data_IF_812453733610
#
_entry.id   IF_812453733610
#
_cell.length_a   1.000
_cell.length_b   1.000
_cell.length_c   1.000
_cell.angle_alpha   90.00
_cell.angle_beta   90.00
_cell.angle_gamma   90.00
#
_symmetry.space_group_name_H-M   'P 1'
#
loop_
_entity.id
_entity.type
_entity.pdbx_description
1 polymer ?
#
# COMPACT_ATOMS: atom_id res chain seq x y z
N UNK A 1 -62.09 20.08 -7.75
CA UNK A 1 -60.70 19.94 -7.92
C UNK A 1 -59.95 20.38 -8.80
N UNK A 2 -59.33 21.27 -8.98
CA UNK A 2 -58.52 22.05 -10.18
C UNK A 2 -57.32 22.27 -9.55
N UNK A 3 -55.98 21.44 -10.53
CA UNK A 3 -54.99 21.76 -10.18
C UNK A 3 -54.38 22.32 -11.62
N UNK A 4 -53.22 23.91 -11.99
CA UNK A 4 -53.41 24.13 -13.44
C UNK A 4 -52.18 25.31 -12.85
N UNK A 5 -51.34 25.13 -13.68
CA UNK A 5 -50.38 26.21 -13.70
C UNK A 5 -50.65 27.48 -14.57
N UNK A 6 -50.31 28.91 -14.10
CA UNK A 6 -50.23 29.90 -15.03
C UNK A 6 -48.73 30.73 -15.00
N UNK A 7 -48.87 31.74 -16.02
CA UNK A 7 -47.52 32.96 -15.52
C UNK A 7 -48.68 34.01 -15.18
N UNK A 8 -47.47 34.25 -14.25
CA UNK A 8 -47.69 35.66 -13.68
C UNK A 8 -47.46 36.92 -14.15
N UNK A 9 -47.43 37.04 -15.78
CA UNK A 9 -46.13 38.27 -16.15
C UNK A 9 -47.30 38.92 -17.49
N UNK A 10 -46.74 40.29 -17.59
CA UNK A 10 -47.20 40.74 -19.02
C UNK A 10 -46.20 40.75 -20.19
N UNK A 11 -45.34 40.05 -20.23
CA UNK A 11 -43.92 39.66 -20.88
C UNK A 11 -44.40 38.33 -21.75
N UNK A 12 -44.61 39.06 -23.21
CA UNK A 12 -45.07 38.45 -24.48
C UNK A 12 -43.56 37.16 -24.56
N UNK A 13 -42.68 37.63 -24.27
CA UNK A 13 -40.86 37.18 -24.92
C UNK A 13 -40.20 36.68 -23.61
N UNK A 14 -39.48 35.60 -23.89
CA UNK A 14 -38.49 35.37 -22.47
C UNK A 14 -38.93 34.59 -21.25
N UNK A 15 -38.02 34.45 -20.52
CA UNK A 15 -38.07 33.62 -19.08
C UNK A 15 -39.13 34.71 -18.11
N UNK A 16 -40.42 33.69 -17.33
CA UNK A 16 -41.01 33.96 -16.72
C UNK A 16 -41.34 33.35 -15.73
N UNK A 17 -41.72 33.31 -14.16
CA UNK A 17 -41.97 32.22 -12.74
C UNK A 17 -43.11 31.71 -13.40
N UNK A 18 -43.02 30.59 -13.37
CA UNK A 18 -44.35 29.46 -13.32
C UNK A 18 -45.17 29.56 -11.97
N UNK A 19 -46.52 29.78 -11.82
CA UNK A 19 -47.01 30.12 -10.58
C UNK A 19 -47.76 28.11 -10.73
N UNK A 20 -48.23 27.76 -9.58
CA UNK A 20 -49.26 26.43 -9.74
C UNK A 20 -50.37 27.06 -8.43
N UNK A 21 -51.64 27.00 -9.23
CA UNK A 21 -52.59 27.44 -8.84
C UNK A 21 -53.73 26.38 -8.41
N UNK A 22 -54.26 26.11 -7.29
CA UNK A 22 -54.46 24.96 -6.34
C UNK A 22 -56.00 25.31 -5.96
N UNK A 23 -57.34 24.93 -6.66
CA UNK A 23 -58.66 25.19 -6.20
C UNK A 23 -59.18 23.86 -5.99
N UNK A 24 -60.10 24.01 -4.89
CA UNK A 24 -60.90 22.66 -4.30
C UNK A 24 -61.76 23.72 -3.77
N UNK A 25 -63.24 23.00 -4.31
CA UNK A 25 -64.27 24.03 -3.61
C UNK A 25 -65.10 23.20 -2.13
N UNK A 26 -64.43 21.51 -2.36
CA UNK A 26 -65.20 21.22 -1.78
C UNK A 26 -64.03 21.50 0.25
N UNK A 27 -63.16 21.48 -0.16
CA UNK A 27 -61.84 21.44 0.78
C UNK A 27 -61.38 22.89 1.14
N UNK A 28 -62.87 24.34 0.42
CA UNK A 28 -62.35 25.56 0.50
C UNK A 28 -60.81 25.86 0.40
N UNK A 29 -60.41 25.39 -0.59
CA UNK A 29 -59.04 25.73 -0.91
C UNK A 29 -58.70 26.62 -2.15
N UNK A 30 -58.06 27.36 -2.16
CA UNK A 30 -57.76 28.55 -3.53
C UNK A 30 -56.38 29.57 -3.02
N UNK A 31 -55.69 28.77 -3.67
CA UNK A 31 -53.81 29.24 -3.71
C UNK A 31 -53.46 29.22 -4.86
N UNK A 32 -52.71 30.49 -4.92
CA UNK A 32 -51.36 30.67 -6.11
C UNK A 32 -50.02 30.55 -5.60
N UNK A 33 -49.10 29.74 -5.71
CA UNK A 33 -47.46 29.27 -5.16
C UNK A 33 -47.02 29.59 -6.15
N UNK A 34 -45.88 30.01 -6.08
CA UNK A 34 -44.39 30.32 -6.61
C UNK A 34 -43.86 28.75 -6.96
N UNK A 35 -44.10 28.03 -7.77
CA UNK A 35 -42.92 27.01 -8.34
C UNK A 35 -41.70 26.83 -8.30
N UNK A 36 -40.93 28.59 -8.39
CA UNK A 36 -39.62 28.10 -8.43
C UNK A 36 -38.85 28.46 -9.58
N UNK A 37 -39.82 27.81 -10.74
CA UNK A 37 -39.27 27.38 -12.08
C UNK A 37 -39.68 28.39 -13.12
N UNK A 38 -38.58 28.92 -13.86
CA UNK A 38 -38.86 29.73 -14.78
C UNK A 38 -39.18 29.02 -16.04
N UNK A 39 -40.25 29.01 -17.09
CA UNK A 39 -40.19 29.27 -18.14
C UNK A 39 -40.43 30.06 -19.27
N UNK A 40 -40.24 30.01 -20.31
CA UNK A 40 -39.86 30.30 -21.88
C UNK A 40 -41.60 30.83 -21.50
N UNK A 41 -42.00 32.01 -22.18
CA UNK A 41 -43.35 32.38 -22.16
C UNK A 41 -43.55 31.90 -23.21
N UNK A 42 -43.04 32.14 -24.38
CA UNK A 42 -43.50 31.98 -25.76
C UNK A 42 -44.31 30.41 -25.81
N UNK A 43 -43.45 29.71 -25.54
CA UNK A 43 -43.36 28.38 -25.92
C UNK A 43 -44.52 27.49 -24.36
N UNK A 44 -44.67 28.04 -23.42
CA UNK A 44 -45.11 27.53 -22.34
C UNK A 44 -46.76 28.04 -22.60
N UNK A 45 -46.73 29.09 -23.53
CA UNK A 45 -48.38 29.94 -23.82
C UNK A 45 -48.79 28.69 -24.81
N UNK A 46 -48.12 28.07 -25.72
CA UNK A 46 -48.94 27.67 -26.54
C UNK A 46 -49.27 26.07 -25.91
N UNK A 47 -50.26 25.14 -27.60
CA UNK A 47 -50.69 24.57 -26.52
C UNK A 47 -49.79 23.05 -26.36
N UNK A 48 -49.73 22.62 -25.25
CA UNK A 48 -49.26 21.20 -24.83
C UNK A 48 -49.08 20.41 -25.84
N UNK A 49 -49.65 20.24 -26.97
CA UNK A 49 -49.76 19.12 -27.92
C UNK A 49 -49.10 19.17 -29.18
N UNK A 50 -48.93 20.93 -29.50
CA UNK A 50 -48.03 21.38 -30.36
C UNK A 50 -46.68 20.86 -30.93
N UNK A 51 -46.49 21.24 -32.10
CA UNK A 51 -45.02 21.02 -32.56
C UNK A 51 -43.66 21.50 -31.67
N UNK A 52 -44.43 22.70 -31.68
CA UNK A 52 -43.60 23.49 -30.56
C UNK A 52 -42.99 23.20 -29.12
N UNK A 53 -44.13 22.80 -28.42
CA UNK A 53 -43.61 22.08 -27.17
C UNK A 53 -43.36 20.73 -27.09
N UNK A 54 -43.35 20.23 -28.13
CA UNK A 54 -42.60 18.71 -28.39
C UNK A 54 -41.12 19.25 -28.61
N UNK A 55 -40.82 20.09 -29.69
CA UNK A 55 -39.60 20.80 -29.45
C UNK A 55 -38.88 20.77 -28.01
N UNK A 56 -40.12 21.84 -27.38
CA UNK A 56 -39.25 21.91 -26.40
C UNK A 56 -39.22 21.03 -25.15
N UNK A 57 -39.77 19.84 -24.83
CA UNK A 57 -39.37 18.59 -24.64
C UNK A 57 -37.89 17.71 -24.88
N UNK A 58 -37.51 18.64 -26.22
CA UNK A 58 -36.19 17.54 -26.76
C UNK A 58 -35.53 18.34 -26.20
N UNK A 59 -35.50 19.83 -25.63
CA UNK A 59 -34.36 20.22 -24.32
C UNK A 59 -34.37 19.69 -23.10
N UNK A 60 -33.43 19.43 -23.02
CA UNK A 60 -32.97 18.85 -21.31
C UNK A 60 -33.74 19.90 -20.09
N UNK A 61 -33.45 21.30 -20.19
CA UNK A 61 -34.23 22.16 -19.54
C UNK A 61 -35.23 22.48 -19.36
N UNK A 62 -36.46 21.97 -20.78
CA UNK A 62 -37.64 21.85 -20.91
C UNK A 62 -38.22 20.56 -20.61
N UNK A 63 -37.83 19.27 -20.89
CA UNK A 63 -37.82 18.49 -19.81
C UNK A 63 -38.05 18.47 -18.96
N UNK A 64 -36.96 18.59 -18.02
CA UNK A 64 -36.56 18.89 -16.49
C UNK A 64 -38.19 19.72 -16.02
N UNK A 65 -37.86 21.16 -16.88
CA UNK A 65 -39.10 22.09 -16.12
C UNK A 65 -40.66 20.75 -16.01
N UNK A 66 -41.04 20.84 -17.01
CA UNK A 66 -42.19 19.80 -17.49
C UNK A 66 -42.23 18.80 -16.37
N UNK A 67 -41.33 17.67 -15.93
CA UNK A 67 -41.46 16.66 -15.12
C UNK A 67 -41.62 16.77 -14.01
N UNK A 68 -40.72 18.36 -13.30
CA UNK A 68 -40.99 18.45 -12.21
C UNK A 68 -42.55 19.18 -12.08
N UNK A 69 -42.93 20.19 -13.27
CA UNK A 69 -44.57 20.67 -13.18
C UNK A 69 -45.51 19.47 -12.69
N UNK A 70 -45.41 18.19 -13.40
CA UNK A 70 -46.44 17.03 -13.62
C UNK A 70 -46.42 16.61 -12.07
N UNK A 71 -45.10 16.46 -11.83
CA UNK A 71 -44.69 16.06 -10.66
C UNK A 71 -45.07 16.61 -9.01
N UNK A 72 -45.35 17.70 -9.16
CA UNK A 72 -46.05 19.13 -8.59
C UNK A 72 -47.20 18.83 -8.10
N UNK A 73 -47.76 18.78 -10.05
CA UNK A 73 -49.42 18.69 -9.48
C UNK A 73 -49.55 17.34 -9.29
N UNK A 74 -49.17 15.96 -9.59
CA UNK A 74 -49.84 15.10 -9.15
C UNK A 74 -49.98 14.46 -7.60
N UNK A 75 -48.35 15.19 -7.00
CA UNK A 75 -48.64 14.84 -5.63
C UNK A 75 -49.88 16.16 -4.93
N UNK A 76 -49.73 17.53 -5.15
CA UNK A 76 -51.03 18.32 -4.71
C UNK A 76 -52.41 17.34 -5.08
N UNK A 77 -52.67 16.59 -6.10
CA UNK A 77 -53.72 16.51 -6.65
C UNK A 77 -54.06 14.77 -6.14
N UNK A 78 -53.01 14.84 -5.53
CA UNK A 78 -52.92 12.96 -4.87
C UNK A 78 -53.67 13.28 -2.84
N UNK A 79 -52.64 14.82 -2.49
CA UNK A 79 -53.34 15.05 -1.68
C UNK A 79 -54.75 15.46 -1.35
N UNK A 80 -54.96 16.00 -2.72
CA UNK A 80 -56.86 16.71 -2.45
C UNK A 80 -57.45 15.22 -2.27
N UNK A 81 -57.37 14.46 -3.20
CA UNK A 81 -58.32 12.86 -3.69
C UNK A 81 -58.34 12.24 -2.08
N UNK A 82 -56.97 12.42 -0.89
CA UNK A 82 -57.21 11.89 0.31
C UNK A 82 -57.97 12.85 1.24
N UNK A 83 -58.90 13.98 0.85
CA UNK A 83 -59.66 14.90 1.30
C UNK A 83 -58.51 15.35 2.97
N UNK A 84 -57.82 15.77 2.24
CA UNK A 84 -56.62 16.48 2.63
C UNK A 84 -56.71 18.36 2.50
N UNK A 85 -56.90 18.92 3.47
CA UNK A 85 -56.88 20.38 3.06
C UNK A 85 -55.91 20.67 3.31
N UNK A 86 -55.11 21.21 1.64
CA UNK A 86 -54.02 21.11 1.62
C UNK A 86 -53.94 23.46 1.97
N UNK A 87 -52.80 23.74 3.07
CA UNK A 87 -52.14 24.97 3.25
C UNK A 87 -50.96 25.57 2.35
N UNK A 88 -51.26 27.28 2.19
CA UNK A 88 -50.10 27.47 1.64
C UNK A 88 -48.37 27.03 2.17
N UNK A 89 -48.01 26.79 3.35
CA UNK A 89 -47.12 26.46 3.92
C UNK A 89 -46.69 25.03 3.39
N UNK A 90 -47.94 23.75 3.35
CA UNK A 90 -47.92 22.56 3.25
C UNK A 90 -47.41 22.69 1.70
N UNK A 91 -48.16 23.28 0.68
CA UNK A 91 -47.88 23.20 -1.03
C UNK A 91 -46.37 24.08 -0.87
N UNK A 92 -46.49 25.01 -0.60
CA UNK A 92 -44.51 25.55 -0.82
C UNK A 92 -43.74 24.53 -0.13
N UNK A 93 -44.24 23.63 0.66
CA UNK A 93 -42.67 22.42 0.98
C UNK A 93 -42.96 21.81 0.16
N UNK A 94 -44.13 21.28 -0.08
CA UNK A 94 -44.05 20.26 -1.04
C UNK A 94 -43.37 20.57 -2.47
N UNK A 95 -43.28 21.68 -2.52
CA UNK A 95 -42.98 22.41 -4.19
C UNK A 95 -41.59 22.35 -3.57
N UNK A 96 -40.85 22.93 -2.79
CA UNK A 96 -39.44 22.70 -2.36
C UNK A 96 -38.76 21.61 -2.13
N UNK A 97 -39.46 20.64 -1.71
CA UNK A 97 -38.67 19.26 -1.57
C UNK A 97 -38.69 18.57 -3.03
N UNK A 98 -40.05 19.12 -4.02
CA UNK A 98 -39.41 18.67 -5.47
C UNK A 98 -38.30 19.54 -6.24
N UNK A 99 -38.78 20.46 -6.19
CA UNK A 99 -37.84 21.58 -6.99
C UNK A 99 -36.19 21.55 -6.68
N UNK A 100 -36.17 21.77 -5.56
CA UNK A 100 -35.18 21.56 -4.76
C UNK A 100 -33.92 20.42 -4.84
N UNK A 101 -34.93 19.30 -4.52
CA UNK A 101 -34.43 17.75 -4.16
C UNK A 101 -32.77 17.55 -4.89
N UNK A 102 -32.27 17.73 -6.09
CA UNK A 102 -31.01 17.26 -6.33
C UNK A 102 -30.19 18.55 -5.54
N UNK A 103 -30.25 19.45 -5.53
CA UNK A 103 -29.83 20.65 -4.60
C UNK A 103 -29.85 20.09 -3.21
N UNK A 104 -30.31 19.88 -2.78
CA UNK A 104 -30.64 19.75 -1.38
C UNK A 104 -29.72 17.76 -1.06
N UNK A 105 -29.50 16.80 -1.96
CA UNK A 105 -29.15 15.72 -2.29
C UNK A 105 -27.55 16.32 -2.94
N UNK A 106 -26.95 17.49 -3.70
CA UNK A 106 -25.69 17.89 -3.68
C UNK A 106 -25.03 18.31 -2.22
N UNK A 107 -26.22 19.28 -2.16
CA UNK A 107 -25.65 19.87 -0.69
C UNK A 107 -25.36 18.89 0.76
N UNK A 108 -26.29 17.79 0.62
CA UNK A 108 -26.00 16.86 1.48
C UNK A 108 -24.44 15.72 1.28
N UNK A 109 -24.67 15.61 0.03
CA UNK A 109 -23.26 14.91 -0.41
C UNK A 109 -21.70 16.19 -0.29
N UNK A 110 -22.10 17.21 -0.42
CA UNK A 110 -21.37 18.10 -0.05
C UNK A 110 -20.86 18.19 1.52
N UNK A 111 -21.83 18.55 2.46
CA UNK A 111 -21.28 18.19 3.69
C UNK A 111 -20.94 16.54 4.56
N UNK A 112 -21.20 15.43 3.65
CA UNK A 112 -20.23 14.80 3.90
C UNK A 112 -19.18 14.08 2.80
N UNK A 113 -18.84 15.03 2.23
CA UNK A 113 -17.44 15.10 1.49
C UNK A 113 -15.84 14.51 2.29
N UNK A 114 -15.17 13.61 1.73
CA UNK A 114 -14.52 13.63 2.32
C UNK A 114 -13.06 13.29 1.09
N UNK A 115 -12.48 14.31 1.56
CA UNK A 115 -11.53 14.78 0.48
C UNK A 115 -10.45 13.82 0.27
N UNK A 116 -9.38 13.19 -0.54
CA UNK A 116 -8.39 12.03 -0.87
C UNK A 116 -7.59 12.55 0.26
N UNK A 117 -6.74 13.57 0.82
CA UNK A 117 -6.15 14.25 1.84
C UNK A 117 -6.98 13.46 3.54
N UNK A 118 -8.12 13.94 3.39
CA UNK A 118 -8.62 13.44 4.92
C UNK A 118 -8.81 11.84 4.35
N UNK A 119 -9.28 11.27 3.85
CA UNK A 119 -9.00 9.89 3.55
C UNK A 119 -7.47 9.21 3.52
N UNK A 120 -6.84 9.89 3.42
CA UNK A 120 -5.27 9.24 4.05
C UNK A 120 -4.94 9.35 4.90
N UNK A 121 -5.40 10.59 5.90
CA UNK A 121 -5.01 10.54 7.32
C UNK A 121 -5.66 9.89 7.84
N UNK A 122 -7.10 9.48 7.71
CA UNK A 122 -8.12 8.47 7.99
C UNK A 122 -7.59 7.18 8.01
N UNK A 123 -7.18 6.84 6.68
CA UNK A 123 -6.71 5.83 6.48
C UNK A 123 -5.62 5.43 7.21
N UNK A 124 -4.34 6.22 7.43
CA UNK A 124 -3.19 6.16 8.34
C UNK A 124 -3.33 5.88 9.67
N UNK A 125 -4.40 6.94 10.66
CA UNK A 125 -5.05 6.54 11.51
C UNK A 125 -5.68 5.29 11.76
N UNK A 126 -6.32 4.49 10.76
CA UNK A 126 -7.10 3.39 11.21
C UNK A 126 -5.91 1.71 11.20
N UNK A 127 -5.31 2.24 9.76
CA UNK A 127 -4.15 0.89 10.23
C UNK A 127 -2.89 1.03 11.31
N UNK A 128 -3.16 2.56 11.89
CA UNK A 128 -2.17 2.63 12.68
C UNK A 128 -2.82 2.30 14.53
N UNK A 129 -4.10 2.07 14.42
CA UNK A 129 -5.01 1.81 15.75
C UNK A 129 -5.11 0.30 15.86
N UNK A 130 -5.10 -0.42 14.53
CA UNK A 130 -6.08 -1.37 14.28
C UNK A 130 -7.28 -1.33 13.96
N UNK A 131 -7.95 -0.79 13.92
CA UNK A 131 -9.33 -0.27 13.54
C UNK A 131 -9.39 -0.58 11.77
N UNK A 132 -8.31 -0.54 11.18
CA UNK A 132 -8.84 -0.95 9.92
C UNK A 132 -7.59 -2.27 9.70
N UNK A 133 -7.42 -3.29 9.19
CA UNK A 133 -6.75 -4.10 9.08
C UNK A 133 -6.73 -5.03 7.32
N UNK A 134 -6.07 -5.81 7.52
CA UNK A 134 -5.33 -6.89 6.38
C UNK A 134 -6.60 -7.46 5.46
N UNK A 135 -6.44 -7.67 4.49
CA UNK A 135 -7.48 -8.54 3.89
C UNK A 135 -7.37 -9.97 4.71
N UNK A 136 -6.47 -10.17 5.54
CA UNK A 136 -6.28 -11.66 6.18
C UNK A 136 -7.08 -11.46 7.30
N UNK A 137 -7.38 -10.15 8.30
CA UNK A 137 -8.14 -10.00 9.14
C UNK A 137 -6.68 -9.42 9.88
N UNK A 138 -5.96 -9.39 9.79
CA UNK A 138 -4.43 -9.38 10.82
C UNK A 138 -4.71 -7.55 10.49
N UNK A 139 -3.79 -7.13 12.08
CA UNK A 139 -3.24 -5.71 11.84
C UNK A 139 -2.40 -5.52 10.93
N UNK A 140 -1.94 -4.35 10.53
CA UNK A 140 -0.75 -4.19 9.19
C UNK A 140 0.27 -3.63 10.55
N UNK A 141 1.57 -4.11 9.75
CA UNK A 141 2.62 -4.65 10.82
C UNK A 141 3.41 -2.97 10.93
N UNK A 142 4.02 -2.39 12.02
CA UNK A 142 4.40 -1.27 12.31
C UNK A 142 5.03 -0.45 11.35
N UNK A 143 6.26 -1.64 10.49
CA UNK A 143 6.90 -0.96 9.21
C UNK A 143 6.17 -1.06 8.06
N UNK A 144 5.20 -1.33 7.66
CA UNK A 144 3.87 -1.30 6.59
C UNK A 144 3.38 0.56 7.21
N UNK A 145 2.96 0.67 8.50
CA UNK A 145 2.27 1.48 8.37
C UNK A 145 3.26 3.00 8.51
N UNK A 146 4.46 2.69 9.12
CA UNK A 146 6.06 3.38 8.80
C UNK A 146 6.15 4.08 6.96
N UNK A 147 5.83 2.97 6.10
CA UNK A 147 6.13 3.01 4.61
C UNK A 147 5.05 3.59 4.21
N UNK A 148 3.84 3.21 4.24
CA UNK A 148 2.51 4.05 4.05
C UNK A 148 2.51 5.62 4.57
N UNK A 149 2.95 6.17 5.98
CA UNK A 149 3.48 6.48 6.26
C UNK A 149 4.23 7.84 5.62
N UNK A 150 5.65 7.21 5.16
CA UNK A 150 6.80 8.01 4.16
C UNK A 150 6.40 8.25 3.50
N UNK A 151 4.89 7.25 2.50
CA UNK A 151 5.20 7.50 1.03
C UNK A 151 3.96 9.00 1.07
N UNK A 152 3.28 8.49 2.05
CA UNK A 152 1.80 9.94 1.84
C UNK A 152 2.58 11.42 2.19
N UNK A 153 3.36 10.86 2.82
CA UNK A 153 4.42 12.79 3.24
C UNK A 153 4.59 12.91 1.97
N UNK A 154 5.54 12.34 0.96
CA UNK A 154 5.83 13.13 -0.13
C UNK A 154 4.89 13.24 -1.16
N UNK A 155 3.46 12.72 -1.16
CA UNK A 155 2.47 13.17 -1.72
C UNK A 155 1.76 14.22 -1.67
N UNK A 156 2.36 14.83 -0.32
CA UNK A 156 1.78 15.73 0.92
C UNK A 156 2.52 17.04 0.45
N UNK A 157 3.79 16.77 0.48
CA UNK A 157 5.00 17.72 -0.37
C UNK A 157 4.96 18.02 -1.80
N UNK A 158 4.44 17.11 -2.10
CA UNK A 158 4.15 17.17 -4.02
C UNK A 158 2.80 18.39 -4.01
N UNK A 159 2.15 18.21 -3.49
CA UNK A 159 0.97 19.26 -3.28
C UNK A 159 1.25 20.47 -2.59
N UNK A 160 2.36 20.90 -1.88
CA UNK A 160 2.68 22.24 -0.93
C UNK A 160 3.78 22.67 -2.64
N UNK A 161 4.35 22.30 -3.19
CA UNK A 161 5.23 22.26 -4.19
C UNK A 161 4.44 22.65 -5.22
N UNK A 162 3.42 22.02 -6.12
CA UNK A 162 3.03 22.51 -6.80
C UNK A 162 1.99 23.56 -6.83
N UNK A 163 1.50 24.01 -5.55
CA UNK A 163 0.17 24.57 -4.93
C UNK A 163 -1.21 23.98 -5.42
N UNK A 164 -0.72 22.65 -6.15
CA UNK A 164 -1.99 22.06 -6.57
C UNK A 164 -2.53 20.86 -5.38
N UNK A 165 -4.03 21.10 -4.93
CA UNK A 165 -4.62 20.06 -4.25
C UNK A 165 -5.05 19.01 -4.68
N UNK A 166 -4.79 17.93 -4.76
CA UNK A 166 -4.91 16.19 -5.70
C UNK A 166 -6.03 15.74 -5.14
N UNK A 167 -7.32 15.65 -5.48
CA UNK A 167 -8.48 14.59 -4.88
C UNK A 167 -8.78 13.65 -5.82
N UNK A 168 -9.37 12.60 -5.42
CA UNK A 168 -9.68 11.49 -5.96
C UNK A 168 -10.10 11.34 -7.64
N UNK A 169 -10.28 12.22 -8.32
CA UNK A 169 -10.51 12.66 -9.52
C UNK A 169 -9.17 12.80 -10.54
N UNK A 170 -8.59 13.62 -9.90
CA UNK A 170 -7.40 14.48 -10.63
C UNK A 170 -5.95 13.40 -10.18
N UNK A 171 -6.55 12.06 -10.02
CA UNK A 171 -5.41 10.91 -9.80
C UNK A 171 -5.39 10.33 -11.18
N UNK A 172 -5.06 10.60 -12.62
CA UNK A 172 -5.08 10.56 -13.85
C UNK A 172 -3.49 10.44 -14.45
N UNK A 173 -3.39 10.20 -15.96
CA UNK A 173 -2.13 9.72 -15.65
C UNK A 173 -1.08 11.04 -16.39
N UNK A 174 -1.82 12.58 -16.49
CA UNK A 174 -0.80 13.29 -15.89
C UNK A 174 -0.37 13.35 -14.22
N UNK A 175 -0.98 13.46 -13.37
CA UNK A 175 -0.85 13.57 -11.85
C UNK A 175 0.12 12.28 -12.08
N UNK A 176 0.23 11.18 -13.04
CA UNK A 176 1.22 10.50 -12.76
C UNK A 176 2.78 10.60 -13.12
N UNK A 177 2.77 11.32 -13.85
CA UNK A 177 3.87 11.75 -14.96
C UNK A 177 4.42 12.73 -13.91
N UNK A 178 3.49 13.97 -13.54
CA UNK A 178 4.22 15.06 -13.24
C UNK A 178 4.68 14.90 -11.22
N UNK A 179 3.71 13.30 -10.68
CA UNK A 179 4.28 13.59 -9.57
C UNK A 179 5.47 12.39 -9.43
N UNK A 180 5.63 11.67 -10.53
CA UNK A 180 6.74 10.73 -10.22
C UNK A 180 8.28 11.82 -11.37
N UNK A 181 7.86 12.58 -12.13
CA UNK A 181 9.15 14.10 -12.14
C UNK A 181 9.52 14.55 -11.18
N UNK A 182 8.43 14.85 -10.20
CA UNK A 182 9.00 15.95 -8.81
C UNK A 182 9.50 14.83 -8.03
N UNK A 183 9.26 13.17 -7.87
CA UNK A 183 9.88 12.65 -7.08
C UNK A 183 11.62 12.48 -7.46
N UNK A 184 11.47 12.44 -9.00
CA UNK A 184 12.87 12.07 -9.62
C UNK A 184 14.04 13.23 -9.59
N UNK A 185 13.07 14.62 -8.98
CA UNK A 185 13.79 16.12 -9.17
C UNK A 185 14.02 15.90 -7.65
N UNK A 186 13.48 15.31 -6.72
CA UNK A 186 14.09 14.95 -5.20
C UNK A 186 15.34 13.39 -5.21
N UNK A 187 15.92 13.56 -6.13
CA UNK A 187 16.86 12.58 -6.26
C UNK A 187 16.78 11.07 -6.11
N UNK A 188 15.27 10.80 -5.53
CA UNK A 188 14.41 9.38 -5.24
C UNK A 188 15.09 8.36 -6.60
N UNK A 189 15.44 7.15 -5.70
CA UNK A 189 15.39 5.90 -6.68
C UNK A 189 14.33 5.44 -7.00
N UNK A 190 14.20 4.61 -8.11
CA UNK A 190 13.64 4.20 -8.97
C UNK A 190 12.26 2.93 -7.75
N UNK A 191 13.47 2.82 -7.18
CA UNK A 191 12.69 1.38 -6.00
C UNK A 191 11.59 2.42 -4.97
N UNK A 192 12.01 3.58 -4.90
CA UNK A 192 11.67 4.14 -3.86
C UNK A 192 9.80 4.99 -4.44
N UNK A 193 10.27 5.17 -5.53
CA UNK A 193 9.29 6.01 -6.54
C UNK A 193 8.54 4.89 -6.68
N UNK A 194 9.02 3.87 -7.32
CA UNK A 194 8.13 2.70 -7.21
C UNK A 194 7.22 2.58 -6.11
N UNK A 195 7.49 2.32 -4.94
CA UNK A 195 7.14 2.21 -3.81
C UNK A 195 6.01 3.31 -3.20
N UNK A 196 6.33 4.97 -3.44
CA UNK A 196 5.51 6.31 -3.59
C UNK A 196 4.30 5.76 -4.21
N UNK A 197 4.42 4.93 -5.26
CA UNK A 197 3.15 5.03 -6.38
C UNK A 197 2.21 3.96 -5.90
N UNK A 198 3.36 2.81 -5.29
CA UNK A 198 2.58 1.55 -4.91
C UNK A 198 1.12 1.77 -3.40
N UNK A 199 2.25 2.77 -2.77
CA UNK A 199 1.22 2.75 -1.13
C UNK A 199 0.17 3.96 -1.61
N UNK A 200 0.27 4.86 -2.92
CA UNK A 200 -1.10 5.38 -3.21
C UNK A 200 -1.87 4.65 -3.93
N UNK A 201 -1.83 3.68 -5.09
CA UNK A 201 -2.35 2.69 -5.37
C UNK A 201 -3.01 1.95 -4.09
N UNK A 202 -2.89 1.58 -2.86
CA UNK A 202 -3.27 0.68 -2.14
C UNK A 202 -4.43 1.68 -1.55
N UNK A 203 -4.29 3.00 -1.39
CA UNK A 203 -5.15 3.76 -0.66
C UNK A 203 -6.47 3.90 -1.39
N UNK A 204 -6.06 4.39 -2.73
CA UNK A 204 -7.24 4.69 -4.34
C UNK A 204 -8.16 3.89 -3.73
N UNK A 205 -7.04 2.11 -4.21
CA UNK A 205 -8.06 0.73 -4.05
C UNK A 205 -9.12 0.50 -3.20
N UNK A 206 -8.65 1.41 -1.57
CA UNK A 206 -9.03 1.07 -0.50
C UNK A 206 -10.38 1.87 -0.57
N UNK A 207 -10.23 3.24 -0.68
CA UNK A 207 -11.44 4.32 -1.28
C UNK A 207 -12.39 3.59 -1.71
N UNK A 208 -12.03 2.84 -3.17
CA UNK A 208 -12.92 3.07 -4.27
C UNK A 208 -13.83 1.81 -3.52
N UNK A 209 -13.24 0.81 -2.73
CA UNK A 209 -13.85 -0.53 -2.85
C UNK A 209 -14.83 0.26 -1.23
N UNK A 210 -14.99 1.17 -0.53
CA UNK A 210 -15.46 1.85 0.26
C UNK A 210 -16.73 2.90 -0.07
N UNK A 211 -16.33 2.73 -1.58
CA UNK A 211 -17.92 3.43 -2.74
C UNK A 211 -17.43 4.72 -2.24
N UNK A 212 -16.01 5.37 -2.74
CA UNK A 212 -15.44 6.56 -3.02
C UNK A 212 -15.43 6.63 -4.45
N UNK A 213 -15.36 7.74 -5.76
CA UNK A 213 -15.52 8.09 -6.51
C UNK A 213 -14.20 8.12 -7.24
N UNK A 214 -13.01 7.34 -7.42
CA UNK A 214 -11.93 7.33 -8.25
C UNK A 214 -11.54 7.07 -9.18
N UNK A 215 -11.13 8.22 -9.80
CA UNK A 215 -10.37 8.38 -11.62
C UNK A 215 -9.64 6.78 -11.72
N UNK A 216 -10.41 6.41 -12.81
CA UNK A 216 -9.97 4.77 -13.16
C UNK A 216 -8.91 4.42 -13.75
N UNK A 217 -8.34 5.52 -14.33
CA UNK A 217 -6.95 5.88 -14.71
C UNK A 217 -5.87 5.25 -13.81
N UNK A 218 -6.10 5.32 -12.41
CA UNK A 218 -5.22 4.94 -11.28
C UNK A 218 -5.06 3.27 -11.75
N UNK A 219 -6.14 2.56 -12.38
CA UNK A 219 -5.97 1.14 -12.69
C UNK A 219 -4.95 0.99 -14.02
N UNK A 220 -4.33 1.94 -14.88
CA UNK A 220 -3.91 2.08 -16.32
C UNK A 220 -2.65 0.80 -15.98
N UNK A 221 -2.29 0.08 -17.22
CA UNK A 221 -0.91 -0.36 -16.27
C UNK A 221 0.31 0.28 -16.63
N UNK A 222 0.14 1.35 -17.21
CA UNK A 222 1.11 2.58 -17.16
C UNK A 222 1.58 3.04 -15.97
N UNK A 223 0.17 3.46 -14.89
CA UNK A 223 0.14 3.75 -13.36
C UNK A 223 0.48 2.68 -12.80
N UNK A 224 2.16 2.30 -12.33
CA UNK A 224 2.66 1.22 -11.60
C UNK A 224 3.87 2.01 -11.35
N UNK A 225 4.12 1.27 -9.87
CA UNK A 225 5.51 1.45 -9.47
C UNK A 225 6.63 0.49 -10.31
N UNK A 226 7.17 1.23 -10.88
CA UNK A 226 8.52 0.28 -10.90
C UNK A 226 9.19 -0.28 -10.55
N UNK A 227 10.08 -1.36 -10.56
CA UNK A 227 11.18 -2.06 -9.58
C UNK A 227 12.10 -2.95 -10.12
N UNK A 228 13.42 -2.21 -9.70
CA UNK A 228 14.55 -2.54 -10.51
C UNK A 228 15.00 -3.28 -9.23
N UNK A 229 15.87 -4.52 -9.68
CA UNK A 229 17.09 -5.16 -9.08
C UNK A 229 17.94 -4.23 -8.82
N UNK A 230 18.59 -4.43 -7.11
CA UNK A 230 19.73 -3.33 -6.68
C UNK A 230 20.61 -4.74 -6.42
N UNK A 231 21.88 -4.73 -7.09
CA UNK A 231 23.41 -5.34 -6.67
C UNK A 231 23.23 -5.37 -5.13
N UNK A 232 23.72 -7.23 -4.88
CA UNK A 232 23.91 -7.07 -3.65
C UNK A 232 24.93 -8.12 -3.10
N UNK A 233 25.31 -8.26 -2.29
CA UNK A 233 26.63 -9.02 -1.99
C UNK A 233 26.14 -10.23 -0.92
N UNK A 234 27.20 -11.24 -0.57
CA UNK A 234 27.69 -12.08 -0.03
C UNK A 234 28.92 -12.27 0.79
N UNK A 235 29.30 -12.94 1.93
CA UNK A 235 30.78 -12.72 2.32
C UNK A 235 31.28 -14.06 2.22
N UNK A 236 32.33 -14.45 1.61
CA UNK A 236 32.94 -15.46 1.46
C UNK A 236 33.44 -16.33 2.66
N UNK A 237 34.01 -17.39 2.85
CA UNK A 237 34.70 -17.98 4.22
C UNK A 237 35.81 -17.25 4.22
N UNK A 238 36.61 -16.97 3.38
CA UNK A 238 37.82 -15.92 3.66
C UNK A 238 37.25 -14.44 4.65
N UNK A 239 36.38 -13.94 3.93
CA UNK A 239 35.79 -12.74 4.40
C UNK A 239 35.21 -12.70 5.81
N UNK A 240 34.45 -14.05 6.40
CA UNK A 240 34.30 -14.64 7.41
C UNK A 240 35.13 -14.66 8.16
N UNK A 241 36.17 -15.18 7.85
CA UNK A 241 37.64 -15.79 8.98
C UNK A 241 37.81 -14.07 9.16
N UNK A 242 38.45 -13.59 7.93
CA UNK A 242 38.96 -11.98 8.52
C UNK A 242 38.71 -11.47 9.37
N UNK A 243 36.98 -11.33 9.28
CA UNK A 243 35.84 -10.61 10.50
C UNK A 243 36.06 -11.13 11.77
N UNK A 244 36.15 -12.39 12.17
CA UNK A 244 36.36 -13.08 13.35
C UNK A 244 37.56 -13.22 13.84
N UNK A 245 38.91 -13.15 13.10
CA UNK A 245 40.23 -12.66 13.51
C UNK A 245 40.68 -11.11 13.62
N UNK A 246 39.38 -9.87 13.14
CA UNK A 246 40.09 -8.65 13.28
C UNK A 246 39.96 -8.56 14.79
N UNK A 247 41.57 -7.83 14.84
CA UNK A 247 41.43 -7.08 15.93
C UNK A 247 40.63 -6.17 16.61
N UNK A 248 39.58 -6.19 17.51
CA UNK A 248 38.22 -5.28 17.94
C UNK A 248 38.82 -4.65 19.40
N UNK A 249 39.93 -4.77 19.95
CA UNK A 249 40.26 -5.06 20.93
C UNK A 249 39.81 -3.04 21.72
N UNK A 250 40.40 -2.47 20.31
CA UNK A 250 40.09 -0.98 20.20
C UNK A 250 39.77 -0.58 20.12
N UNK A 251 38.18 -1.60 19.85
CA UNK A 251 36.94 -0.60 19.73
C UNK A 251 36.41 -0.80 21.20
N UNK A 252 35.11 0.31 20.90
CA UNK A 252 34.13 -0.02 22.03
C UNK A 252 33.42 -0.82 22.58
N UNK A 253 32.70 -0.53 23.63
CA UNK A 253 32.02 -1.79 24.34
C UNK A 253 31.13 -2.27 23.17
N UNK A 254 30.55 -3.84 22.85
CA UNK A 254 29.28 -4.20 21.78
C UNK A 254 30.32 -4.42 20.38
N UNK A 255 30.89 -4.49 20.45
CA UNK A 255 31.92 -4.89 18.89
C UNK A 255 32.03 -6.11 18.91
N UNK A 256 31.87 -7.04 20.02
CA UNK A 256 32.02 -7.92 19.96
C UNK A 256 30.76 -8.61 20.13
N UNK A 257 29.84 -8.51 20.49
CA UNK A 257 28.29 -8.92 20.72
C UNK A 257 27.92 -8.45 19.32
N UNK A 258 28.37 -7.56 18.34
CA UNK A 258 27.66 -7.11 16.88
C UNK A 258 28.50 -8.10 15.88
N UNK A 259 29.50 -8.87 16.37
CA UNK A 259 30.49 -9.47 15.10
C UNK A 259 29.45 -10.67 15.62
N UNK A 260 29.01 -11.49 16.92
CA UNK A 260 28.44 -12.47 17.12
C UNK A 260 27.26 -12.76 16.58
N UNK A 261 26.46 -11.80 16.92
CA UNK A 261 25.13 -11.34 16.61
C UNK A 261 24.94 -11.37 14.76
N UNK A 262 25.67 -10.85 14.20
CA UNK A 262 25.80 -11.87 12.50
C UNK A 262 26.23 -12.65 12.38
N UNK A 263 27.13 -13.47 13.13
CA UNK A 263 27.40 -14.48 12.71
C UNK A 263 26.94 -15.19 12.84
N UNK A 264 25.61 -15.21 13.76
CA UNK A 264 24.57 -16.26 14.78
C UNK A 264 23.66 -15.95 13.20
N UNK A 265 23.33 -14.40 12.47
CA UNK A 265 22.56 -14.53 11.39
C UNK A 265 22.96 -15.18 10.27
N UNK A 266 24.55 -15.40 10.01
CA UNK A 266 24.95 -16.21 8.56
C UNK A 266 24.86 -17.55 8.48
N UNK A 267 24.81 -18.47 10.03
CA UNK A 267 24.94 -19.78 10.85
C UNK A 267 23.52 -19.97 10.52
N UNK A 268 22.87 -19.26 11.08
CA UNK A 268 21.20 -19.75 11.08
C UNK A 268 20.54 -19.15 9.61
N UNK A 269 20.95 -18.08 8.48
CA UNK A 269 20.52 -17.77 7.49
C UNK A 269 19.37 -17.36 7.80
N UNK A 270 18.91 -17.03 9.16
CA UNK A 270 17.34 -15.83 9.34
C UNK A 270 17.58 -14.96 9.46
N UNK A 271 16.14 -13.87 9.48
CA UNK A 271 16.29 -11.95 9.18
C UNK A 271 16.71 -11.46 10.98
N UNK A 272 17.25 -10.56 10.14
CA UNK A 272 17.35 -9.91 11.86
C UNK A 272 16.35 -9.97 13.23
N UNK A 273 15.27 -9.65 12.78
CA UNK A 273 13.93 -9.66 13.46
C UNK A 273 13.89 -11.15 14.42
N UNK A 274 14.46 -12.06 13.48
CA UNK A 274 14.35 -13.46 13.68
C UNK A 274 15.25 -14.27 14.76
N UNK A 275 16.89 -13.47 14.74
CA UNK A 275 17.76 -14.24 14.80
C UNK A 275 18.41 -13.10 15.73
N UNK A 276 17.96 -11.74 15.85
CA UNK A 276 18.38 -10.92 17.02
C UNK A 276 17.65 -11.15 18.30
N UNK A 277 17.41 -12.52 18.52
CA UNK A 277 16.43 -12.66 19.98
C UNK A 277 16.28 -14.04 20.08
N UNK A 278 17.13 -14.60 19.69
CA UNK A 278 17.21 -16.13 20.13
C UNK A 278 17.21 -16.60 21.80
N UNK A 279 17.07 -17.07 22.02
CA UNK A 279 16.81 -17.24 24.01
C UNK A 279 17.05 -19.17 23.66
N UNK A 280 17.04 -19.58 24.95
CA UNK A 280 17.40 -20.88 25.49
C UNK A 280 16.01 -21.94 24.81
N UNK A 281 14.60 -21.10 24.69
CA UNK A 281 13.39 -21.72 24.61
C UNK A 281 13.42 -22.25 23.13
N UNK A 282 14.15 -21.60 22.15
CA UNK A 282 14.46 -21.88 20.65
C UNK A 282 15.75 -23.31 20.03
N UNK A 283 16.39 -23.66 21.09
CA UNK A 283 17.01 -24.19 21.45
C UNK A 283 16.57 -26.07 21.62
N UNK A 284 16.43 -26.92 20.50
CA UNK A 284 16.39 -28.37 20.87
C UNK A 284 17.09 -29.16 20.79
N UNK A 285 17.49 -30.00 21.56
CA UNK A 285 18.15 -30.98 21.69
C UNK A 285 17.04 -32.33 21.23
N UNK A 286 17.79 -32.81 20.15
CA UNK A 286 17.40 -34.54 19.81
C UNK A 286 17.82 -35.24 19.66
N UNK A 287 17.84 -36.41 20.25
CA UNK A 287 18.52 -37.69 19.99
C UNK A 287 17.62 -39.17 19.13
N UNK A 288 18.30 -39.11 17.87
CA UNK A 288 17.78 -40.11 16.91
C UNK A 288 18.05 -41.17 17.24
N UNK A 289 17.40 -42.61 17.04
CA UNK A 289 18.08 -43.78 16.88
C UNK A 289 18.48 -44.26 15.46
N UNK A 290 19.95 -44.76 14.95
CA UNK A 290 20.02 -44.80 13.54
C UNK A 290 20.86 -46.42 14.22
N UNK A 291 20.70 -47.33 12.76
CA UNK A 291 21.76 -48.46 12.48
C UNK A 291 22.53 -48.29 12.14
N UNK A 292 24.09 -48.06 12.15
CA UNK A 292 25.07 -47.79 11.91
C UNK A 292 25.60 -49.70 11.88
N UNK A 293 26.51 -50.39 11.20
CA UNK A 293 26.99 -51.38 10.92
C UNK A 293 26.43 -52.58 11.96
N UNK A 294 25.42 -52.67 11.57
CA UNK A 294 24.59 -53.52 12.53
C UNK A 294 23.93 -53.16 13.99
N UNK A 295 24.74 -52.11 14.55
CA UNK A 295 24.27 -51.28 16.00
C UNK A 295 23.62 -50.48 15.74
N UNK A 296 22.74 -50.20 17.10
CA UNK A 296 22.20 -49.70 17.22
C UNK A 296 22.96 -47.80 18.18
N UNK A 297 23.06 -47.12 17.15
CA UNK A 297 23.65 -45.84 17.57
C UNK A 297 22.84 -44.50 17.56
N UNK A 298 23.00 -43.91 18.66
CA UNK A 298 22.16 -42.43 19.00
C UNK A 298 22.81 -41.42 18.35
N UNK A 299 22.38 -40.81 17.60
CA UNK A 299 23.03 -39.40 16.92
C UNK A 299 22.21 -38.60 17.34
N UNK A 300 22.63 -37.69 18.59
CA UNK A 300 22.42 -36.40 18.80
C UNK A 300 22.91 -35.19 18.25
N UNK A 301 22.14 -34.21 18.49
CA UNK A 301 22.41 -32.85 17.27
C UNK A 301 21.25 -31.89 17.92
N UNK A 302 21.04 -31.13 17.87
CA UNK A 302 21.02 -29.65 18.85
C UNK A 302 20.16 -28.82 17.17
N UNK A 303 19.19 -28.49 17.31
CA UNK A 303 18.23 -27.41 16.48
C UNK A 303 17.85 -26.01 17.14
N UNK A 304 18.30 -24.97 16.34
CA UNK A 304 17.43 -23.55 16.71
C UNK A 304 16.41 -23.23 15.96
N UNK A 305 15.15 -23.75 16.71
CA UNK A 305 13.54 -23.77 16.65
C UNK A 305 13.22 -21.66 16.22
N UNK A 306 12.66 -22.04 14.93
CA UNK A 306 12.14 -20.13 15.01
C UNK A 306 11.04 -20.38 14.08
N UNK A 307 9.74 -19.58 15.06
CA UNK A 307 8.83 -19.08 14.33
C UNK A 307 8.97 -17.34 13.39
N UNK A 308 9.31 -17.38 12.42
CA UNK A 308 9.53 -16.72 11.62
C UNK A 308 8.64 -15.22 11.74
N UNK A 309 9.00 -13.58 12.37
CA UNK A 309 8.24 -12.91 12.55
C UNK A 309 7.41 -12.61 11.68
N UNK A 310 8.18 -12.21 10.19
CA UNK A 310 7.66 -11.67 8.75
C UNK A 310 6.63 -13.14 8.42
N UNK A 311 7.12 -14.27 8.45
CA UNK A 311 5.89 -15.06 7.43
C UNK A 311 5.54 -15.81 8.03
N UNK A 312 5.56 -16.03 9.45
CA UNK A 312 4.68 -17.13 10.38
C UNK A 312 5.23 -18.28 10.41
N UNK A 313 6.09 -18.35 9.29
CA UNK A 313 6.59 -20.37 9.25
C UNK A 313 7.59 -20.69 10.23
N UNK A 314 7.64 -22.18 10.52
CA UNK A 314 8.20 -22.46 11.10
C UNK A 314 9.74 -23.12 10.69
N UNK A 315 10.78 -23.29 11.25
CA UNK A 315 11.76 -23.26 10.71
C UNK A 315 12.56 -24.14 11.61
N UNK A 316 13.54 -24.74 11.48
CA UNK A 316 14.53 -26.02 12.39
C UNK A 316 15.69 -25.75 11.54
N UNK A 317 16.40 -25.13 11.99
CA UNK A 317 17.91 -24.83 11.71
C UNK A 317 18.98 -25.69 12.60
N UNK A 318 19.80 -26.72 11.94
CA UNK A 318 20.94 -27.27 12.44
C UNK A 318 22.25 -26.33 13.58
N UNK A 319 22.36 -26.56 14.23
CA UNK A 319 23.45 -25.89 15.03
C UNK A 319 24.64 -26.64 14.87
N UNK A 320 25.38 -26.15 13.92
CA UNK A 320 26.95 -25.87 13.75
C UNK A 320 27.87 -25.95 15.19
N UNK A 321 29.16 -26.48 14.94
CA UNK A 321 30.17 -26.09 15.68
C UNK A 321 30.33 -24.55 16.09
N UNK A 322 30.16 -23.82 14.87
CA UNK A 322 30.55 -22.29 14.87
C UNK A 322 29.33 -21.47 15.85
N UNK A 323 28.44 -22.07 15.20
CA UNK A 323 27.36 -21.34 15.68
C UNK A 323 26.57 -21.60 17.34
N UNK A 324 27.32 -22.75 17.73
CA UNK A 324 27.31 -23.40 19.28
C UNK A 324 27.97 -23.01 20.04
N UNK A 325 29.33 -22.94 19.72
CA UNK A 325 30.55 -22.18 20.30
C UNK A 325 29.96 -20.49 20.56
N UNK A 326 29.84 -19.56 19.74
CA UNK A 326 28.50 -18.44 19.76
C UNK A 326 27.41 -18.67 21.09
N UNK A 327 26.47 -19.29 20.95
CA UNK A 327 25.16 -19.58 21.51
C UNK A 327 26.10 -20.17 23.18
N UNK A 328 27.02 -20.83 23.28
CA UNK A 328 27.23 -21.13 24.53
C UNK A 328 28.03 -19.72 25.35
N UNK A 329 28.53 -19.22 24.45
CA UNK A 329 28.79 -17.68 25.25
C UNK A 329 28.30 -16.87 25.58
N UNK A 330 26.87 -16.86 25.46
CA UNK A 330 26.11 -16.27 26.01
C UNK A 330 25.15 -17.08 26.54
N UNK A 331 25.49 -18.20 26.97
CA UNK A 331 24.63 -18.99 27.64
C UNK A 331 23.18 -19.70 27.02
N UNK A 332 23.16 -19.46 25.72
CA UNK A 332 21.98 -19.27 25.10
C UNK A 332 20.82 -18.37 24.98
N UNK A 333 21.34 -17.39 25.54
CA UNK A 333 20.29 -15.93 25.19
C UNK A 333 21.06 -14.89 24.63
N UNK A 334 21.30 -14.65 23.50
CA UNK A 334 21.33 -14.05 22.80
C UNK A 334 21.09 -12.19 23.41
N UNK A 335 21.86 -11.14 23.74
CA UNK A 335 21.51 -10.21 24.40
C UNK A 335 20.97 -9.23 22.57
N UNK A 336 19.93 -8.42 23.07
CA UNK A 336 19.66 -7.81 21.87
C UNK A 336 20.58 -6.27 21.61
N UNK A 337 20.47 -6.48 19.63
CA UNK A 337 21.38 -5.12 19.08
C UNK A 337 20.54 -4.79 18.67
N UNK A 338 19.92 -3.07 18.38
CA UNK A 338 19.30 -2.61 17.52
C UNK A 338 19.90 -2.51 16.32
N UNK A 339 19.55 -2.59 15.18
CA UNK A 339 19.39 -2.90 14.09
C UNK A 339 20.56 -1.93 13.26
N UNK A 340 20.44 -0.55 13.37
CA UNK A 340 20.92 0.30 12.90
C UNK A 340 22.62 0.08 13.82
N UNK A 341 22.52 -0.15 14.77
CA UNK A 341 23.58 -0.23 15.78
C UNK A 341 24.56 -1.39 15.11
N UNK A 342 23.83 -2.56 15.03
CA UNK A 342 24.63 -3.59 14.36
C UNK A 342 25.45 -3.72 12.95
N UNK A 343 23.84 -2.70 11.69
CA UNK A 343 25.02 -2.56 10.61
C UNK A 343 26.04 -1.19 10.78
N UNK A 344 26.39 -0.32 11.40
CA UNK A 344 26.94 0.25 11.70
C UNK A 344 28.11 -0.50 12.23
N UNK A 345 28.14 -0.83 13.19
CA UNK A 345 29.54 -1.69 14.42
C UNK A 345 30.02 -2.77 12.98
N UNK A 346 29.45 -3.48 12.29
CA UNK A 346 29.71 -4.38 11.42
C UNK A 346 30.58 -3.71 9.81
N UNK A 347 30.42 -2.39 9.60
CA UNK A 347 30.87 -1.85 8.81
C UNK A 347 31.85 -1.49 9.45
N UNK A 348 32.11 -0.97 10.35
CA UNK A 348 33.51 -0.77 11.29
C UNK A 348 34.12 -1.73 11.16
N UNK A 349 33.62 -3.31 12.23
CA UNK A 349 34.71 -4.55 11.67
C UNK A 349 35.02 -4.92 10.43
N UNK A 350 34.02 -5.22 9.56
CA UNK A 350 34.26 -5.26 8.19
C UNK A 350 35.91 -4.75 7.55
N UNK A 351 35.48 -2.94 7.81
CA UNK A 351 36.94 -2.34 7.63
C UNK A 351 38.12 -2.56 7.84
N UNK A 352 38.03 -2.92 9.49
CA UNK A 352 39.49 -3.27 10.18
C UNK A 352 39.46 -5.15 9.69
N UNK A 353 39.00 -5.29 9.45
CA UNK A 353 38.90 -6.77 9.18
C UNK A 353 40.06 -7.19 7.38
N UNK A 354 39.63 -5.48 6.79
CA UNK A 354 40.56 -5.18 5.35
C UNK A 354 39.51 -5.88 4.36
N UNK A 355 38.21 -5.71 4.15
CA UNK A 355 37.35 -6.46 3.25
C UNK A 355 37.57 -4.89 2.59
N UNK A 356 38.11 -4.47 1.40
CA UNK A 356 38.51 -3.08 0.88
C UNK A 356 38.33 -3.42 -0.13
N UNK A 357 38.42 -4.94 -1.10
CA UNK A 357 37.63 -4.71 -2.47
C UNK A 357 36.52 -4.03 -3.08
N UNK A 358 36.86 -3.37 -4.43
CA UNK A 358 35.89 -2.50 -4.71
C UNK A 358 34.88 -3.41 -5.62
N UNK A 359 33.28 -3.09 -4.69
CA UNK A 359 32.47 -3.69 -5.69
C UNK A 359 31.55 -2.74 -6.49
N UNK A 360 31.41 -2.99 -7.76
CA UNK A 360 30.78 -2.08 -8.71
C UNK A 360 29.49 -2.58 -8.43
N UNK A 361 28.01 -1.66 -7.82
CA UNK A 361 27.33 -1.63 -7.77
C UNK A 361 26.04 -0.70 -8.59
N UNK A 362 25.31 -0.95 -9.14
CA UNK A 362 23.82 -0.14 -9.65
C UNK A 362 23.06 0.23 -8.89
N UNK A 363 22.73 1.34 -8.53
CA UNK A 363 21.75 2.22 -7.90
C UNK A 363 20.82 2.77 -9.04
N UNK A 364 20.18 3.38 -8.53
CA UNK A 364 19.58 4.76 -9.56
C UNK A 364 18.82 6.12 -8.19
N UNK A 365 19.25 7.09 -8.86
CA UNK A 365 19.21 8.08 -8.48
C UNK A 365 18.70 8.95 -9.48
N UNK A 366 17.63 10.46 -9.37
CA UNK A 366 16.54 10.75 -10.22
C UNK A 366 15.50 10.07 -11.36
N UNK A 367 15.82 8.28 -10.93
CA UNK A 367 15.00 8.17 -12.05
C UNK A 367 16.10 7.36 -13.10
N UNK A 368 17.43 7.49 -13.34
CA UNK A 368 18.76 7.10 -14.21
C UNK A 368 19.60 5.97 -12.80
N UNK A 369 19.75 5.23 -14.17
CA UNK A 369 20.46 4.36 -13.13
C UNK A 369 22.14 5.04 -13.29
N UNK A 370 22.89 4.39 -12.43
CA UNK A 370 24.34 5.05 -11.65
C UNK A 370 24.84 4.13 -11.11
N UNK A 371 26.17 3.87 -11.75
CA UNK A 371 26.97 3.16 -11.29
C UNK A 371 27.88 3.52 -10.18
N UNK A 372 28.12 2.98 -9.01
CA UNK A 372 28.66 3.28 -7.66
C UNK A 372 29.81 1.81 -7.96
N UNK A 373 31.09 2.82 -7.30
CA UNK A 373 32.08 2.05 -6.79
C UNK A 373 32.41 2.15 -5.24
N UNK A 374 32.42 0.58 -4.60
CA UNK A 374 31.96 1.11 -3.25
C UNK A 374 33.25 -0.31 -2.75
N UNK A 375 33.28 0.21 -1.16
CA UNK A 375 34.03 -1.11 -0.84
C UNK A 375 33.15 -2.42 -0.01
N UNK A 376 33.68 -3.35 -0.15
CA UNK A 376 32.41 -4.28 0.19
C UNK A 376 32.37 -3.99 1.46
N UNK A 377 33.00 -3.63 2.45
CA UNK A 377 32.34 -3.06 3.94
C UNK A 377 31.72 -2.38 3.83
N UNK A 378 31.31 -1.10 2.96
CA UNK A 378 30.15 -0.26 3.35
C UNK A 378 28.93 -0.90 2.68
N UNK A 379 29.25 -2.09 1.73
CA UNK A 379 27.40 -2.69 1.56
C UNK A 379 27.22 -3.85 2.31
N UNK A 380 28.19 -4.03 3.53
CA UNK A 380 27.54 -5.42 4.87
C UNK A 380 26.82 -4.21 5.60
N UNK A 381 25.75 -5.49 5.56
CA UNK A 381 24.66 -4.90 6.47
C UNK A 381 23.60 -6.10 6.89
N UNK A 382 23.18 -6.26 8.22
CA UNK A 382 22.38 -7.53 8.86
C UNK A 382 21.40 -8.86 7.83
N UNK A 383 21.34 -7.92 6.82
CA UNK A 383 20.67 -8.90 5.56
C UNK A 383 21.66 -9.51 4.67
N UNK A 384 22.81 -8.84 4.85
CA UNK A 384 23.81 -9.66 4.27
C UNK A 384 24.22 -11.22 4.75
N UNK A 385 24.29 -11.26 6.08
CA UNK A 385 24.40 -12.47 6.87
C UNK A 385 23.47 -13.47 6.24
N UNK A 386 22.20 -13.15 6.28
CA UNK A 386 21.49 -14.14 5.55
C UNK A 386 21.12 -14.74 4.21
N UNK A 387 22.12 -13.50 3.57
CA UNK A 387 22.40 -13.98 2.12
C UNK A 387 24.02 -14.61 1.80
N UNK A 388 24.72 -14.23 2.76
CA UNK A 388 25.72 -15.00 3.31
C UNK A 388 25.43 -16.73 3.53
N UNK A 389 24.79 -16.77 4.55
CA UNK A 389 24.52 -18.07 4.70
C UNK A 389 23.83 -19.15 3.77
N UNK A 390 22.80 -18.13 3.17
CA UNK A 390 22.11 -19.05 2.08
C UNK A 390 23.36 -19.27 0.71
N UNK A 391 23.81 -18.71 0.15
CA UNK A 391 25.05 -18.96 -0.66
C UNK A 391 26.16 -19.95 -0.51
N UNK A 392 26.48 -19.44 1.21
CA UNK A 392 27.30 -20.80 1.58
C UNK A 392 26.70 -22.37 1.70
N UNK A 393 25.44 -22.35 1.90
CA UNK A 393 24.74 -23.54 2.19
C UNK A 393 24.64 -23.99 0.42
N UNK A 394 24.49 -23.37 -0.40
CA UNK A 394 24.20 -23.65 -1.59
C UNK A 394 25.84 -23.87 -2.63
N UNK A 395 26.57 -23.50 -2.20
CA UNK A 395 27.66 -23.42 -2.33
C UNK A 395 28.42 -24.76 -1.71
N UNK A 396 27.92 -25.47 -0.74
CA UNK A 396 28.16 -26.52 0.09
C UNK A 396 27.34 -27.74 -0.67
N UNK A 397 26.88 -27.62 -1.75
CA UNK A 397 26.39 -28.69 -2.60
C UNK A 397 24.73 -28.97 -1.74
N UNK A 398 24.53 -28.02 -0.69
CA UNK A 398 22.83 -28.48 -0.45
C UNK A 398 21.86 -27.99 -1.75
N UNK A 399 20.85 -28.45 -1.52
CA UNK A 399 19.87 -28.40 -2.47
C UNK A 399 18.95 -27.23 -2.18
N UNK A 400 18.06 -26.81 -3.08
CA UNK A 400 17.17 -25.49 -2.78
C UNK A 400 16.13 -25.81 -1.82
N UNK A 401 15.71 -27.10 -2.04
CA UNK A 401 14.72 -27.39 -0.97
C UNK A 401 15.08 -27.60 0.61
N UNK A 402 16.31 -28.31 0.93
CA UNK A 402 16.53 -27.80 1.65
C UNK A 402 16.96 -27.09 2.79
N UNK A 403 17.42 -25.72 1.66
CA UNK A 403 17.73 -24.71 2.14
C UNK A 403 16.57 -23.24 2.07
N UNK A 404 15.77 -24.08 1.32
CA UNK A 404 14.47 -23.43 1.67
C UNK A 404 14.20 -23.79 2.92
N UNK A 405 13.94 -25.14 3.60
CA UNK A 405 12.80 -25.49 5.18
C UNK A 405 14.09 -24.88 5.76
N UNK A 406 15.29 -24.73 5.70
CA UNK A 406 16.03 -23.56 6.65
C UNK A 406 15.90 -22.31 6.90
N UNK A 407 16.01 -21.58 5.73
CA UNK A 407 15.50 -19.94 5.40
C UNK A 407 14.14 -19.68 5.49
N UNK A 408 13.60 -20.47 5.25
CA UNK A 408 11.91 -20.39 5.54
C UNK A 408 11.53 -19.42 3.75
N UNK A 409 12.25 -19.72 3.00
CA UNK A 409 11.65 -19.25 1.13
C UNK A 409 10.22 -20.74 1.10
N UNK A 410 9.41 -19.39 0.63
CA UNK A 410 8.05 -20.35 -0.14
C UNK A 410 8.29 -20.64 -1.30
N UNK A 411 9.66 -20.55 -2.32
CA UNK A 411 9.47 -21.06 -3.27
C UNK A 411 11.71 -20.81 -3.80
N UNK A 412 11.37 -21.45 -4.69
CA UNK A 412 12.77 -21.11 -5.42
C UNK A 412 13.02 -20.39 -5.68
N UNK A 413 12.32 -19.36 -6.77
CA UNK A 413 12.45 -17.82 -6.95
C UNK A 413 12.54 -16.84 -6.13
N UNK A 414 12.47 -16.90 -4.94
CA UNK A 414 12.70 -16.40 -3.91
C UNK A 414 14.14 -16.74 -2.91
N UNK A 415 14.08 -17.49 -3.39
CA UNK A 415 15.29 -18.11 -2.58
C UNK A 415 16.81 -17.77 -3.43
N UNK A 416 16.50 -17.87 -4.53
CA UNK A 416 17.29 -17.41 -6.04
C UNK A 416 17.76 -16.38 -5.85
N UNK A 417 17.08 -15.61 -5.51
CA UNK A 417 17.57 -13.34 -5.18
C UNK A 417 18.33 -13.37 -4.27
N UNK A 418 18.58 -14.50 -3.31
CA UNK A 418 19.58 -14.60 -1.90
C UNK A 418 20.69 -15.51 -2.19
N UNK A 419 20.93 -16.22 -3.54
CA UNK A 419 22.32 -16.80 -3.64
C UNK A 419 22.38 -15.88 -4.32
N UNK A 420 23.91 -15.43 -4.60
CA UNK A 420 25.31 -14.45 -4.70
C UNK A 420 26.12 -15.47 -5.37
N UNK A 421 26.47 -16.59 -5.58
CA UNK A 421 27.17 -16.98 -6.20
C UNK A 421 27.72 -16.37 -7.67
N UNK A 422 29.08 -16.24 -8.15
CA UNK A 422 29.19 -15.68 -9.27
C UNK A 422 28.99 -17.39 -10.16
N UNK A 423 29.18 -16.57 -11.10
CA UNK A 423 29.48 -17.86 -12.42
C UNK A 423 30.55 -18.96 -12.45
N UNK A 424 31.25 -18.74 -11.87
CA UNK A 424 32.84 -19.33 -11.72
C UNK A 424 32.54 -19.84 -10.77
N UNK A 425 32.39 -19.40 -9.06
CA UNK A 425 31.62 -20.17 -8.25
C UNK A 425 30.97 -21.40 -8.57
N UNK A 426 29.53 -21.47 -9.39
CA UNK A 426 28.40 -22.36 -9.58
C UNK A 426 29.60 -23.48 -10.48
N UNK A 427 30.08 -22.92 -11.24
CA UNK A 427 30.83 -23.65 -11.93
C UNK A 427 31.90 -24.70 -11.28
N UNK A 428 32.57 -24.62 -10.43
CA UNK A 428 33.72 -25.07 -9.85
C UNK A 428 32.77 -25.70 -9.00
N UNK A 429 31.52 -25.41 -8.06
CA UNK A 429 30.67 -26.18 -7.58
C UNK A 429 30.15 -27.38 -8.80
N UNK A 430 29.99 -27.06 -9.73
CA UNK A 430 29.20 -27.93 -10.66
C UNK A 430 30.68 -29.33 -11.07
N UNK A 431 31.90 -28.79 -11.06
CA UNK A 431 32.95 -29.56 -11.11
C UNK A 431 32.97 -30.36 -10.11
N UNK A 432 33.23 -30.16 -9.23
CA UNK A 432 33.18 -30.53 -7.80
C UNK A 432 32.29 -32.10 -7.52
N UNK A 433 30.83 -31.74 -7.91
CA UNK A 433 29.75 -32.38 -7.74
C UNK A 433 29.46 -33.47 -8.80
N UNK A 434 29.98 -33.58 -10.12
CA UNK A 434 29.54 -34.18 -11.26
C UNK A 434 30.81 -34.67 -12.25
N UNK A 435 30.73 -35.96 -12.18
CA UNK A 435 31.93 -36.54 -13.12
C UNK A 435 31.93 -36.60 -14.68
N UNK A 436 30.80 -35.52 -14.94
CA UNK A 436 30.33 -35.47 -16.47
C UNK A 436 31.75 -34.40 -16.98
N UNK A 437 32.20 -33.93 -15.81
CA UNK A 437 32.96 -32.64 -16.69
C UNK A 437 34.78 -32.96 -16.24
N UNK A 438 34.93 -34.23 -15.72
CA UNK A 438 35.91 -35.27 -15.36
C UNK A 438 36.70 -35.90 -16.35
#
# INVERSE_FOLDING_TARGET
>A
MAVSFRLRTQKTVGKAPLYVRVQDVNLKVNLMLSTHLDVDVETWNKPHTGRAFKAYLTSSEGRRIYELSEEIKHNIESLLSQNIRITSAMAEKLIGDIVYREELIIAAKKQHYVTLNQYVDNFITGISSGARQTEKGTNYAASTVKSVRAAMTQFGNFQVVTGRKVDFQDVDMNFYYEYTAYLKDKNYSINSIGKCIKELKTILRAAESEGYEVNPKYKDKKFKGTRIEVDSIYLTRDDLSKIMSADISKLSQGYDLARDIFMVGVWTAQRVSDYNNLSRENIKQHRIPKIIDNKLVYKEFQTVEIRQKKTGSKVSVPVSSELKSILERYDYQLPHLEDQVLNRYMKDICKLAGLDDIVEVQTTKGGKAVKEFKHKWELVHSHTARRTGATLMYLAGMDYYDIMRITGHTSPTMLKKYIKADSIEVADKITDKYSYFD
#
